data_IF_731045328744
#
_entry.id   IF_731045328744
#
_cell.length_a   1.000
_cell.length_b   1.000
_cell.length_c   1.000
_cell.angle_alpha   90.00
_cell.angle_beta   90.00
_cell.angle_gamma   90.00
#
_symmetry.space_group_name_H-M   'P 1'
#
loop_
_entity.id
_entity.type
_entity.pdbx_description
1 polymer ?
#
# COMPACT_ATOMS: atom_id res chain seq x y z
N UNK A 1 -3.57 54.82 11.46
CA UNK A 1 -3.00 55.72 11.83
C UNK A 1 -1.15 55.48 11.72
N UNK A 2 -0.45 56.56 10.90
CA UNK A 2 0.69 56.46 9.96
C UNK A 2 1.14 57.18 9.70
N UNK A 3 2.39 57.81 9.21
CA UNK A 3 2.94 58.78 8.08
C UNK A 3 2.59 58.51 6.78
N UNK A 4 1.75 58.87 6.14
CA UNK A 4 1.74 58.23 4.77
C UNK A 4 1.01 57.62 4.41
N UNK A 5 -0.14 57.48 5.35
CA UNK A 5 -1.11 56.09 5.42
C UNK A 5 -2.46 56.87 4.94
N UNK A 6 -2.84 56.12 3.42
CA UNK A 6 -3.73 56.41 2.72
C UNK A 6 -4.78 55.65 2.49
N UNK A 7 -5.93 56.32 3.17
CA UNK A 7 -7.48 55.64 3.25
C UNK A 7 -8.54 56.03 2.10
N UNK A 8 -8.62 56.33 0.97
CA UNK A 8 -9.14 57.59 0.16
C UNK A 8 -10.71 56.38 -0.11
N UNK A 9 -11.31 55.35 -0.49
CA UNK A 9 -12.19 54.79 -0.58
C UNK A 9 -13.46 54.50 0.47
N UNK A 10 -14.66 54.90 0.40
CA UNK A 10 -15.59 54.34 0.70
C UNK A 10 -15.58 52.71 2.04
N UNK A 11 -15.62 53.92 3.47
CA UNK A 11 -14.94 52.25 4.23
C UNK A 11 -13.61 51.65 3.91
N UNK A 12 -12.79 52.24 3.91
CA UNK A 12 -11.00 51.97 3.27
C UNK A 12 -10.92 52.53 5.36
N UNK A 13 -9.89 51.29 5.84
CA UNK A 13 -8.93 51.57 6.60
C UNK A 13 -7.73 51.25 6.59
N UNK A 14 -6.65 52.22 6.98
CA UNK A 14 -5.41 51.95 6.92
C UNK A 14 -4.64 52.24 8.12
N UNK A 15 -3.69 51.37 8.18
CA UNK A 15 -3.23 51.39 9.84
C UNK A 15 -1.58 50.64 9.17
N UNK A 16 -0.78 52.00 9.70
CA UNK A 16 0.97 51.80 9.63
C UNK A 16 1.58 52.94 8.51
N UNK A 17 2.59 52.87 8.38
CA UNK A 17 3.81 54.21 7.32
C UNK A 17 3.52 53.57 6.28
N UNK A 18 3.01 54.42 5.68
CA UNK A 18 3.28 54.19 3.74
C UNK A 18 2.13 53.32 3.37
N UNK A 19 0.90 52.70 4.22
CA UNK A 19 -0.21 51.72 3.70
C UNK A 19 -0.97 52.40 3.21
N UNK A 20 -1.90 51.53 2.44
CA UNK A 20 -2.72 51.98 1.22
C UNK A 20 -4.00 51.14 0.97
N UNK A 21 -5.10 51.63 1.19
CA UNK A 21 -6.22 51.22 1.14
C UNK A 21 -6.71 51.81 0.40
N UNK A 22 -6.72 51.83 -0.95
CA UNK A 22 -7.80 52.66 -1.90
C UNK A 22 -8.54 51.90 -2.44
N UNK A 23 -9.35 50.62 -2.41
CA UNK A 23 -10.64 50.38 -2.48
C UNK A 23 -11.79 50.10 -1.67
N UNK A 24 -12.49 50.13 -2.13
CA UNK A 24 -14.24 50.33 -1.38
C UNK A 24 -14.05 49.26 -0.20
N UNK A 25 -14.32 49.13 0.94
CA UNK A 25 -14.68 48.64 2.09
C UNK A 25 -13.38 47.45 2.35
N UNK A 26 -12.16 47.98 2.32
CA UNK A 26 -10.85 47.52 1.96
C UNK A 26 -9.52 47.72 3.24
N UNK A 27 -9.39 46.86 4.09
CA UNK A 27 -8.08 47.21 5.15
C UNK A 27 -7.26 46.88 5.04
N UNK A 28 -6.04 47.82 5.37
CA UNK A 28 -4.43 47.88 5.18
C UNK A 28 -3.72 47.99 6.70
N UNK A 29 -3.17 46.58 7.08
CA UNK A 29 -2.70 46.88 8.70
C UNK A 29 -1.33 46.57 8.16
N UNK A 30 0.22 47.28 8.49
CA UNK A 30 1.06 47.25 8.43
C UNK A 30 1.82 47.92 7.49
N UNK A 31 3.35 48.24 7.88
CA UNK A 31 4.11 49.67 7.46
C UNK A 31 3.89 48.59 5.79
N UNK A 32 3.91 50.07 4.49
CA UNK A 32 3.94 49.67 3.57
C UNK A 32 3.06 48.65 2.55
N UNK A 33 2.28 48.11 3.34
CA UNK A 33 0.85 47.34 2.80
C UNK A 33 -0.14 48.26 2.01
N UNK A 34 -0.35 47.20 0.82
CA UNK A 34 -1.33 48.29 0.05
C UNK A 34 -2.54 47.01 -0.41
N UNK A 35 -3.38 47.28 -0.29
CA UNK A 35 -4.56 46.43 -0.67
C UNK A 35 -5.00 46.38 -2.22
N UNK A 36 -5.38 45.50 -3.07
CA UNK A 36 -5.42 45.71 -4.31
C UNK A 36 -6.46 44.51 -5.29
N UNK A 37 -7.85 44.47 -3.77
CA UNK A 37 -9.29 44.99 -4.31
C UNK A 37 -10.08 45.28 -3.39
N UNK A 38 -11.53 45.50 -3.78
CA UNK A 38 -12.54 45.76 -2.87
C UNK A 38 -12.63 44.73 -1.53
N UNK A 39 -13.13 45.26 -0.49
CA UNK A 39 -13.38 44.15 0.23
C UNK A 39 -12.66 43.22 1.10
N UNK A 40 -11.31 43.18 0.64
CA UNK A 40 -9.83 42.67 0.90
C UNK A 40 -9.51 43.28 2.65
N UNK A 41 -9.07 42.50 3.52
CA UNK A 41 -8.39 42.56 4.73
C UNK A 41 -6.98 42.17 4.44
N UNK A 42 -5.98 43.15 4.05
CA UNK A 42 -4.73 42.74 4.15
C UNK A 42 -3.93 42.82 5.17
N UNK A 43 -3.15 42.11 5.58
CA UNK A 43 -2.57 42.10 7.04
C UNK A 43 -1.04 41.53 6.55
N UNK A 44 0.23 42.50 6.69
CA UNK A 44 1.41 42.53 6.46
C UNK A 44 1.79 42.73 5.10
N UNK A 45 2.90 42.37 4.79
CA UNK A 45 3.56 41.85 3.02
C UNK A 45 4.26 40.69 3.55
N UNK A 46 4.66 40.46 1.84
CA UNK A 46 5.45 39.16 1.97
C UNK A 46 7.09 39.11 2.87
N UNK A 47 7.14 40.15 3.43
CA UNK A 47 8.47 40.24 4.67
C UNK A 47 8.22 39.85 6.15
N UNK A 48 6.72 39.69 6.14
CA UNK A 48 6.39 39.70 7.36
C UNK A 48 5.84 38.12 7.86
N UNK A 49 6.56 37.91 8.61
CA UNK A 49 5.74 36.69 9.94
C UNK A 49 4.64 36.98 10.72
N UNK A 50 3.75 36.15 11.22
CA UNK A 50 2.38 36.46 11.61
C UNK A 50 2.93 35.39 13.27
N UNK A 51 1.68 36.29 14.05
CA UNK A 51 2.02 35.03 15.87
C UNK A 51 0.57 35.10 16.14
N UNK A 52 -0.21 35.03 15.98
CA UNK A 52 -1.63 34.26 16.68
C UNK A 52 -2.12 33.26 18.04
N UNK A 53 -1.30 34.09 18.84
CA UNK A 53 -0.94 33.23 20.32
C UNK A 53 -1.78 31.87 20.55
N UNK A 54 -3.07 33.08 20.74
CA UNK A 54 -4.23 33.09 21.13
C UNK A 54 -4.69 31.52 20.30
N UNK A 55 -4.59 31.46 18.82
CA UNK A 55 -5.09 30.21 18.03
C UNK A 55 -4.97 28.79 19.17
N UNK A 56 -4.39 28.74 19.93
CA UNK A 56 -3.88 27.30 20.48
C UNK A 56 -4.28 26.86 21.91
N UNK A 57 -5.03 27.91 22.16
CA UNK A 57 -5.78 28.59 23.60
C UNK A 57 -6.87 27.20 24.07
N UNK A 58 -6.98 27.33 25.28
CA UNK A 58 -8.29 26.15 25.46
C UNK A 58 -9.53 27.23 25.51
N UNK A 59 -9.44 28.59 25.55
CA UNK A 59 -10.14 29.49 25.54
C UNK A 59 -10.74 29.29 24.02
N UNK A 60 -10.01 29.78 23.35
CA UNK A 60 -9.62 29.78 21.28
C UNK A 60 -10.67 28.54 21.17
N UNK A 61 -10.55 26.90 21.40
CA UNK A 61 -10.88 26.02 21.11
C UNK A 61 -12.55 25.47 21.43
N UNK A 62 -12.97 26.37 23.10
CA UNK A 62 -13.88 26.35 23.47
C UNK A 62 -14.90 27.37 22.67
N UNK A 63 -14.61 28.39 22.02
CA UNK A 63 -15.38 28.99 21.16
C UNK A 63 -15.37 28.79 20.27
N UNK A 64 -15.02 27.70 19.70
CA UNK A 64 -15.65 26.92 18.77
C UNK A 64 -16.93 26.41 18.27
N UNK A 65 -18.04 26.29 17.25
CA UNK A 65 -18.91 25.70 17.56
C UNK A 65 -19.49 25.01 15.59
N UNK A 66 -20.10 24.08 15.89
CA UNK A 66 -20.42 23.27 14.66
C UNK A 66 -19.18 22.87 14.33
N UNK A 67 -19.22 22.16 13.03
CA UNK A 67 -18.02 21.28 11.97
C UNK A 67 -17.13 22.23 11.86
N UNK A 68 -15.56 21.96 11.89
CA UNK A 68 -14.37 22.74 12.02
C UNK A 68 -13.49 21.94 10.96
N UNK A 69 -13.10 23.56 10.22
CA UNK A 69 -12.49 23.51 9.00
C UNK A 69 -10.51 23.62 9.36
N UNK A 70 -10.27 23.40 8.38
CA UNK A 70 -8.94 23.76 8.11
C UNK A 70 -8.27 24.83 7.34
N UNK A 71 -8.04 25.98 7.69
CA UNK A 71 -7.49 27.28 6.97
C UNK A 71 -6.10 26.76 5.92
N UNK A 72 -6.80 27.49 4.51
CA UNK A 72 -5.30 27.45 3.88
C UNK A 72 -5.19 28.33 3.57
N UNK A 73 -4.34 28.67 2.52
CA UNK A 73 -3.65 29.77 1.64
C UNK A 73 -2.81 29.37 0.60
N UNK A 74 -3.19 30.23 -0.25
CA UNK A 74 -2.21 30.48 -1.84
C UNK A 74 -1.36 30.99 -1.10
N UNK A 75 -0.22 30.97 -2.56
CA UNK A 75 1.04 31.73 -3.03
C UNK A 75 1.33 33.54 -2.52
N UNK A 76 -0.08 33.83 -3.02
CA UNK A 76 -0.11 35.36 -2.29
C UNK A 76 -0.91 34.98 -1.28
N UNK A 77 -1.41 34.77 -0.10
CA UNK A 77 -1.30 34.51 0.90
C UNK A 77 -3.29 35.14 1.21
N UNK A 78 -4.24 34.54 0.35
CA UNK A 78 -4.85 34.48 0.19
C UNK A 78 -5.83 32.83 1.48
N UNK A 79 -6.29 33.37 2.17
CA UNK A 79 -6.81 32.23 2.85
C UNK A 79 -8.28 31.60 2.52
N UNK A 80 -8.61 30.39 2.70
CA UNK A 80 -9.56 29.96 2.00
C UNK A 80 -9.89 28.60 3.25
N UNK A 81 -10.88 28.44 3.22
CA UNK A 81 -11.53 26.79 4.04
C UNK A 81 -11.48 25.58 3.45
N UNK A 82 -11.24 24.31 3.79
CA UNK A 82 -11.63 23.21 3.59
C UNK A 82 -12.33 22.42 4.36
N UNK A 83 -13.03 22.06 4.26
CA UNK A 83 -13.70 21.13 5.18
C UNK A 83 -12.69 19.79 5.38
N UNK A 84 -13.07 19.55 7.18
CA UNK A 84 -12.03 18.31 7.47
C UNK A 84 -12.43 17.45 6.77
N UNK A 85 -13.30 17.04 6.58
CA UNK A 85 -14.35 15.81 5.92
C UNK A 85 -13.40 15.53 4.94
N UNK A 86 -13.10 16.73 4.20
CA UNK A 86 -12.79 16.30 2.25
C UNK A 86 -11.42 16.03 2.40
N UNK A 87 -10.60 15.96 3.64
CA UNK A 87 -9.23 15.44 4.00
C UNK A 87 -9.35 13.95 4.22
N UNK A 88 -8.51 13.19 3.35
CA UNK A 88 -8.84 11.24 3.59
C UNK A 88 -9.54 11.12 4.97
N UNK A 89 -10.24 10.50 5.02
CA UNK A 89 -11.12 11.07 6.55
C UNK A 89 -10.89 9.84 7.11
N UNK A 90 -10.87 9.38 8.53
CA UNK A 90 -10.24 8.67 9.22
C UNK A 90 -10.99 7.40 8.73
N UNK A 91 -12.27 7.16 8.29
CA UNK A 91 -12.80 5.83 7.87
C UNK A 91 -12.05 5.57 6.09
N UNK A 92 -11.48 6.60 5.55
CA UNK A 92 -10.87 6.34 4.35
C UNK A 92 -9.90 5.62 4.65
N UNK A 93 -8.71 6.21 5.61
CA UNK A 93 -7.93 5.23 6.29
C UNK A 93 -7.92 3.97 7.13
N UNK A 94 -8.71 3.95 7.75
CA UNK A 94 -9.28 2.33 8.17
C UNK A 94 -9.61 1.65 7.49
N UNK A 95 -10.25 1.99 6.30
CA UNK A 95 -10.18 0.82 4.83
C UNK A 95 -9.44 0.19 3.77
N UNK A 96 -7.91 1.29 4.35
CA UNK A 96 -6.82 0.90 3.24
C UNK A 96 -6.37 -0.05 4.90
N UNK A 97 -6.43 0.50 5.67
CA UNK A 97 -5.93 -0.57 6.96
C UNK A 97 -6.54 -2.03 6.86
N UNK A 98 -7.65 -2.23 6.62
CA UNK A 98 -8.42 -3.31 6.69
C UNK A 98 -7.87 -3.96 5.00
N UNK A 99 -7.48 -3.52 3.96
CA UNK A 99 -6.68 -3.84 3.00
C UNK A 99 -5.85 -4.44 2.78
N UNK A 100 -5.18 -3.95 3.77
CA UNK A 100 -3.50 -3.93 3.56
C UNK A 100 -3.84 -5.74 4.52
N UNK A 101 -4.51 -5.69 6.42
CA UNK A 101 -4.21 -6.71 6.51
C UNK A 101 -4.94 -7.64 5.60
N UNK A 102 -5.50 -7.96 4.84
CA UNK A 102 -6.08 -8.58 3.46
C UNK A 102 -4.77 -9.08 3.12
N UNK A 103 -4.32 -8.18 1.90
CA UNK A 103 -2.87 -8.33 1.54
C UNK A 103 -1.93 -9.26 1.99
N UNK A 104 -1.40 -8.59 3.14
CA UNK A 104 -0.98 -9.46 4.21
C UNK A 104 -1.18 -11.20 4.48
N UNK A 105 -2.45 -11.37 4.06
CA UNK A 105 -3.41 -12.60 4.71
C UNK A 105 -2.70 -13.12 3.13
N UNK A 106 -3.51 -13.11 2.14
CA UNK A 106 -2.78 -13.25 0.91
C UNK A 106 -1.46 -14.00 0.66
N UNK A 107 -0.97 -13.24 0.99
CA UNK A 107 1.05 -13.52 0.67
C UNK A 107 1.14 -14.31 1.61
N UNK A 108 0.77 -14.25 2.71
CA UNK A 108 1.47 -15.57 3.64
C UNK A 108 0.61 -16.74 2.69
N UNK A 109 -0.75 -16.94 2.74
CA UNK A 109 -1.39 -17.91 1.87
C UNK A 109 -0.24 -18.50 0.66
N UNK A 110 0.15 -17.29 0.01
CA UNK A 110 0.69 -16.99 -1.49
C UNK A 110 1.77 -17.98 -0.91
N UNK A 111 2.43 -17.63 -0.26
CA UNK A 111 3.96 -18.26 0.16
C UNK A 111 3.92 -19.85 0.44
N UNK A 112 2.58 -19.96 1.42
CA UNK A 112 2.47 -21.20 2.00
C UNK A 112 2.28 -22.38 0.96
N UNK A 113 1.44 -21.71 -0.31
CA UNK A 113 0.89 -22.36 -1.79
C UNK A 113 2.19 -22.91 -2.60
N UNK A 114 2.97 -21.61 -3.02
CA UNK A 114 4.63 -21.64 -3.51
C UNK A 114 5.47 -23.01 -3.17
N UNK A 115 5.02 -23.16 -1.36
CA UNK A 115 5.96 -24.03 -1.52
C UNK A 115 5.65 -25.37 -1.70
N UNK A 116 4.17 -25.57 -0.47
CA UNK A 116 3.65 -26.59 -1.27
C UNK A 116 3.40 -27.36 -3.22
N UNK A 117 3.63 -26.17 -4.07
CA UNK A 117 3.94 -26.91 -5.05
C UNK A 117 5.37 -26.72 -5.52
N UNK A 118 6.07 -26.56 -4.26
CA UNK A 118 7.92 -26.81 -4.63
C UNK A 118 8.08 -28.28 -3.73
N UNK A 119 7.25 -28.64 -3.11
CA UNK A 119 6.99 -29.69 -2.69
C UNK A 119 6.46 -31.53 -3.03
N UNK A 120 5.38 -30.50 -4.14
CA UNK A 120 4.65 -31.42 -5.54
C UNK A 120 5.87 -31.49 -6.38
N UNK A 121 6.81 -30.74 -6.77
CA UNK A 121 7.93 -31.05 -7.48
C UNK A 121 8.97 -31.90 -7.13
N UNK A 122 9.64 -32.07 -5.94
CA UNK A 122 10.09 -32.41 -5.04
C UNK A 122 9.79 -34.05 -5.25
N UNK A 123 7.58 -34.47 -5.03
CA UNK A 123 7.52 -35.91 -5.42
C UNK A 123 7.37 -35.97 -6.46
N UNK A 124 7.55 -35.26 -7.65
CA UNK A 124 7.61 -35.60 -8.95
C UNK A 124 8.91 -36.20 -9.04
N UNK A 125 10.02 -35.53 -8.87
CA UNK A 125 11.63 -36.17 -8.84
C UNK A 125 11.78 -37.57 -8.25
N UNK A 126 11.34 -37.00 -6.97
CA UNK A 126 11.61 -38.56 -5.79
C UNK A 126 10.41 -40.38 -6.90
N UNK A 127 9.26 -39.81 -7.54
CA UNK A 127 8.53 -41.02 -8.00
C UNK A 127 9.44 -41.30 -9.65
N UNK A 128 10.65 -40.81 -10.21
CA UNK A 128 11.78 -40.83 -11.03
C UNK A 128 12.41 -41.90 -11.39
N UNK A 129 13.19 -42.52 -12.27
CA UNK A 129 13.69 -43.36 -11.93
C UNK A 129 13.67 -44.68 -11.22
N UNK A 130 13.13 -45.87 -12.68
CA UNK A 130 14.09 -46.77 -12.24
C UNK A 130 14.18 -47.88 -13.55
N UNK A 131 14.97 -48.97 -13.42
CA UNK A 131 15.39 -49.97 -14.33
C UNK A 131 14.85 -50.95 -13.90
N UNK A 132 13.67 -52.31 -14.94
CA UNK A 132 13.78 -53.55 -14.65
C UNK A 132 14.58 -54.47 -15.54
N UNK A 133 15.86 -55.04 -14.54
CA UNK A 133 16.73 -56.07 -15.25
C UNK A 133 16.53 -56.89 -16.43
N UNK A 134 16.95 -57.18 -17.00
CA UNK A 134 16.46 -57.50 -18.41
C UNK A 134 15.74 -59.27 -17.78
N UNK A 135 16.43 -59.54 -16.90
CA UNK A 135 16.13 -61.05 -16.73
C UNK A 135 14.72 -61.50 -15.36
N UNK A 136 13.99 -60.11 -15.09
CA UNK A 136 13.59 -59.84 -13.81
C UNK A 136 11.96 -59.48 -14.10
N UNK A 137 10.99 -60.10 -14.01
CA UNK A 137 9.17 -59.92 -14.34
C UNK A 137 8.89 -58.69 -13.20
N UNK A 138 9.50 -58.28 -11.96
CA UNK A 138 9.37 -57.08 -11.32
C UNK A 138 10.09 -56.79 -10.70
N UNK A 139 10.27 -55.63 -10.33
CA UNK A 139 11.23 -54.37 -9.86
C UNK A 139 10.27 -53.48 -8.64
N UNK A 140 10.95 -53.13 -7.95
CA UNK A 140 10.74 -52.15 -6.64
C UNK A 140 12.33 -51.48 -6.53
N UNK A 141 11.69 -49.88 -6.73
CA UNK A 141 12.69 -49.15 -5.95
C UNK A 141 12.51 -48.24 -5.53
N UNK A 142 12.81 -47.66 -4.49
CA UNK A 142 12.40 -46.30 -3.68
C UNK A 142 13.65 -44.97 -4.39
N UNK A 143 12.92 -44.28 -4.22
CA UNK A 143 14.31 -42.57 -4.32
C UNK A 143 14.10 -41.44 -3.45
N UNK A 144 14.85 -40.76 -3.24
CA UNK A 144 14.68 -39.92 -2.50
C UNK A 144 14.75 -38.48 -3.71
N UNK A 145 13.79 -37.40 -3.87
CA UNK A 145 13.60 -36.27 -4.45
C UNK A 145 14.01 -34.68 -3.69
N UNK A 146 14.80 -33.75 -3.92
CA UNK A 146 14.29 -32.69 -3.53
C UNK A 146 14.29 -31.89 -4.50
N UNK A 147 13.70 -30.66 -3.97
CA UNK A 147 13.16 -29.39 -5.06
C UNK A 147 13.33 -27.66 -4.12
N UNK A 148 13.99 -26.80 -4.17
CA UNK A 148 13.69 -25.71 -3.55
C UNK A 148 13.52 -25.49 -2.14
N UNK A 149 14.40 -26.13 -1.24
CA UNK A 149 14.53 -26.96 -0.07
C UNK A 149 13.40 -28.14 0.41
N UNK A 150 12.60 -28.27 -0.31
CA UNK A 150 11.63 -29.32 0.28
C UNK A 150 11.56 -30.47 0.03
N UNK A 151 11.38 -31.53 0.47
CA UNK A 151 11.76 -32.85 0.33
C UNK A 151 10.47 -34.37 0.19
N UNK A 152 11.40 -35.13 -0.71
CA UNK A 152 10.04 -36.12 -0.80
C UNK A 152 10.35 -37.30 -0.94
N UNK A 153 10.21 -38.47 -0.15
CA UNK A 153 9.94 -39.63 -0.86
C UNK A 153 8.99 -40.73 -1.88
N UNK A 154 9.75 -41.88 -2.66
CA UNK A 154 9.22 -42.48 -4.09
C UNK A 154 9.17 -43.46 -3.59
N UNK A 155 8.23 -44.30 -3.53
CA UNK A 155 8.41 -45.61 -4.36
C UNK A 155 7.63 -46.05 -5.26
N UNK A 156 8.74 -46.98 -6.05
CA UNK A 156 7.83 -47.53 -7.05
C UNK A 156 8.04 -48.71 -7.88
N UNK A 157 6.85 -49.65 -8.63
CA UNK A 157 7.07 -50.70 -8.84
C UNK A 157 6.68 -51.02 -10.72
N UNK A 158 7.41 -52.00 -10.80
CA UNK A 158 7.64 -52.24 -12.72
C UNK A 158 7.34 -53.70 -12.56
N UNK A 159 6.59 -54.12 -13.79
CA UNK A 159 6.19 -55.38 -14.06
C UNK A 159 6.19 -55.64 -15.76
N UNK A 160 6.65 -56.77 -16.03
CA UNK A 160 7.20 -57.08 -17.21
C UNK A 160 6.20 -57.61 -18.11
N UNK A 161 5.19 -57.40 -18.47
CA UNK A 161 3.74 -58.48 -19.26
C UNK A 161 3.90 -59.00 -20.04
N UNK A 162 4.97 -58.94 -21.12
CA UNK A 162 6.03 -59.64 -22.53
C UNK A 162 7.12 -59.14 -22.63
N UNK A 163 7.90 -59.87 -23.21
CA UNK A 163 9.09 -59.39 -23.76
C UNK A 163 9.68 -58.04 -24.29
N UNK A 164 8.43 -57.57 -24.72
CA UNK A 164 8.53 -55.89 -25.16
C UNK A 164 7.67 -54.85 -24.69
N UNK A 165 6.88 -55.53 -23.18
CA UNK A 165 5.94 -54.45 -22.92
C UNK A 165 6.14 -54.72 -21.05
N UNK A 166 6.42 -53.34 -20.63
CA UNK A 166 6.66 -53.45 -19.22
C UNK A 166 5.43 -52.05 -18.66
N UNK A 167 5.38 -52.57 -17.68
CA UNK A 167 3.97 -51.63 -16.91
C UNK A 167 5.21 -50.75 -15.66
N UNK A 168 4.50 -49.53 -15.56
CA UNK A 168 5.28 -49.12 -14.16
C UNK A 168 4.07 -48.16 -13.18
N UNK A 169 4.20 -48.38 -12.02
CA UNK A 169 3.71 -47.11 -11.01
C UNK A 169 4.56 -46.96 -9.90
N UNK A 170 4.31 -45.68 -9.59
CA UNK A 170 4.95 -45.10 -8.42
C UNK A 170 4.22 -44.35 -7.76
N UNK A 171 4.76 -43.96 -6.44
CA UNK A 171 3.51 -43.29 -5.61
C UNK A 171 4.73 -42.40 -4.67
N UNK A 172 4.58 -41.20 -4.54
CA UNK A 172 5.50 -40.63 -3.57
C UNK A 172 4.28 -39.55 -2.61
N UNK A 173 5.47 -39.28 -1.32
CA UNK A 173 5.26 -37.92 -0.40
C UNK A 173 5.97 -37.30 -0.12
N UNK A 174 5.75 -36.35 0.00
CA UNK A 174 6.07 -35.35 0.57
C UNK A 174 6.06 -34.80 2.09
N UNK A 175 7.34 -34.21 2.57
CA UNK A 175 7.78 -34.67 4.14
C UNK A 175 7.00 -33.58 5.09
N UNK A 176 7.14 -32.73 4.23
CA UNK A 176 6.71 -31.12 5.46
C UNK A 176 5.17 -30.42 5.16
N UNK A 177 4.62 -30.71 4.00
CA UNK A 177 3.62 -30.14 3.37
C UNK A 177 1.77 -31.08 3.24
N UNK A 178 2.61 -32.39 3.17
CA UNK A 178 1.91 -33.25 2.98
C UNK A 178 0.97 -33.74 1.56
N UNK A 179 1.93 -33.08 0.73
CA UNK A 179 1.67 -33.68 -0.74
C UNK A 179 1.94 -34.74 -1.15
N UNK A 180 1.00 -35.99 -1.57
CA UNK A 180 1.13 -37.16 -1.91
C UNK A 180 0.82 -37.16 -3.66
N UNK A 181 1.50 -37.62 -4.42
CA UNK A 181 1.50 -38.00 -5.83
C UNK A 181 1.52 -39.46 -6.27
N UNK A 182 1.02 -39.54 -7.56
CA UNK A 182 1.12 -40.99 -7.87
C UNK A 182 1.13 -40.75 -9.85
N UNK A 183 1.78 -41.36 -10.27
CA UNK A 183 2.10 -41.74 -11.72
C UNK A 183 1.74 -43.27 -11.94
N UNK A 184 1.20 -43.51 -13.30
CA UNK A 184 1.19 -45.21 -13.68
C UNK A 184 1.55 -44.70 -15.41
N UNK A 185 2.19 -46.17 -15.65
CA UNK A 185 2.65 -45.54 -17.25
C UNK A 185 3.23 -46.85 -18.07
N UNK A 186 3.58 -46.98 -19.28
CA UNK A 186 3.81 -48.14 -20.15
C UNK A 186 5.08 -47.83 -21.16
N UNK A 187 5.66 -48.51 -20.85
CA UNK A 187 6.95 -48.69 -22.08
C UNK A 187 6.98 -49.89 -22.89
N UNK A 188 6.76 -49.58 -24.16
CA UNK A 188 6.80 -50.99 -25.63
C UNK A 188 8.34 -50.58 -26.46
N UNK A 189 8.67 -51.48 -26.44
CA UNK A 189 10.28 -51.27 -27.07
C UNK A 189 10.09 -52.68 -28.54
N UNK A 190 10.66 -52.92 -29.27
CA UNK A 190 10.75 -53.44 -30.75
C UNK A 190 12.25 -53.85 -31.01
#
# INVERSE_FOLDING_TARGET
MGQSATATAIGATALGQGTSATFVNSTAVGAGVATTRANQVAVGTAANTYTLAGITSAASLAAQSGPVSLVTSDAAGNLAVVNASNIASVTALSALDGRVTNLETNVRSLNADMRKAFEGSAVAIAMGGAALPDNKRFAISANWGNFSGENAFGGMAQLRLSNNFVANAAVGAGFARGGIGGRVGGTLAW
#
